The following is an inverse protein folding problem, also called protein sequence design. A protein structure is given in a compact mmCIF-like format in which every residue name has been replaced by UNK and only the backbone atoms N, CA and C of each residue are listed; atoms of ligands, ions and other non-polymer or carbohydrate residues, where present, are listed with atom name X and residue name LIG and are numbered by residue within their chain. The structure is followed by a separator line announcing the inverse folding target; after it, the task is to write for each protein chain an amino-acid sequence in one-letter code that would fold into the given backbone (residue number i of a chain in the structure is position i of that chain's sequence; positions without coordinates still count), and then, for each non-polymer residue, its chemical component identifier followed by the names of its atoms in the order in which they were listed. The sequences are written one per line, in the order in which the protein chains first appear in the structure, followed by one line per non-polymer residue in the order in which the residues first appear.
data_IF_349451574573
#
_entry.id   IF_349451574573
#
_cell.length_a   1.000
_cell.length_b   1.000
_cell.length_c   1.000
_cell.angle_alpha   90.00
_cell.angle_beta   90.00
_cell.angle_gamma   90.00
#
_symmetry.space_group_name_H-M   'P 1'
#
loop_
_entity.id
_entity.type
_entity.pdbx_description
1 polymer ?
#
# COMPACT_ATOMS: atom_id res chain seq x y z
N UNK A 1 -2.16 -2.54 -5.88
CA UNK A 1 -2.82 -3.47 -6.22
C UNK A 1 -3.57 -2.82 -7.34
N UNK A 2 -3.75 -2.53 -8.59
CA UNK A 2 -4.50 -2.00 -9.92
C UNK A 2 -3.39 -2.06 -10.62
N UNK A 3 -2.30 -1.17 -10.33
CA UNK A 3 -1.39 -1.03 -11.20
C UNK A 3 -0.13 -3.12 -11.70
N UNK A 4 -0.12 -3.74 -10.55
CA UNK A 4 -0.10 -4.95 -10.42
C UNK A 4 -1.22 -5.92 -11.15
N UNK A 5 -2.14 -5.61 -11.15
CA UNK A 5 -3.12 -6.41 -11.92
C UNK A 5 -3.67 -5.98 -13.20
N UNK A 6 -3.24 -4.43 -13.47
CA UNK A 6 -3.17 -4.03 -15.02
C UNK A 6 -1.94 -4.78 -15.93
N UNK A 7 -0.67 -4.76 -15.34
CA UNK A 7 0.51 -5.13 -15.65
C UNK A 7 0.23 -6.77 -15.97
N UNK A 8 -0.49 -7.23 -15.01
CA UNK A 8 -0.62 -8.58 -15.49
C UNK A 8 -1.46 -9.26 -15.79
N UNK A 9 -2.82 -8.36 -16.04
CA UNK A 9 -3.55 -8.40 -17.74
C UNK A 9 -3.04 -8.48 -18.62
N UNK A 10 -1.64 -7.73 -18.88
CA UNK A 10 -1.25 -7.03 -20.32
C UNK A 10 -0.32 -8.72 -20.66
N UNK A 11 -0.62 -9.61 -19.56
CA UNK A 11 0.84 -11.03 -19.65
C UNK A 11 2.00 -10.68 -19.15
N UNK A 12 2.38 -9.80 -18.58
CA UNK A 12 3.56 -9.65 -17.68
C UNK A 12 3.93 -9.95 -16.13
N UNK A 13 4.50 -10.56 -15.64
CA UNK A 13 4.83 -10.93 -14.98
C UNK A 13 5.13 -9.65 -13.91
N UNK A 14 5.31 -9.75 -12.40
CA UNK A 14 4.93 -8.52 -11.10
C UNK A 14 5.17 -9.06 -9.79
N UNK A 15 6.14 -8.63 -9.51
CA UNK A 15 6.50 -8.32 -8.09
C UNK A 15 5.76 -7.24 -7.39
N UNK A 16 5.27 -7.86 -6.78
CA UNK A 16 3.89 -6.67 -5.78
C UNK A 16 4.84 -6.85 -4.41
N UNK A 17 5.51 -5.61 -3.85
CA UNK A 17 5.87 -5.73 -2.69
C UNK A 17 4.83 -4.91 -1.64
N UNK A 18 4.88 -5.34 -0.22
CA UNK A 18 4.19 -4.27 0.53
C UNK A 18 4.64 -4.96 1.88
N UNK A 19 5.19 -3.72 2.82
CA UNK A 19 5.19 -4.15 4.29
C UNK A 19 4.36 -4.15 4.82
N UNK A 20 3.20 -3.89 5.00
CA UNK A 20 2.83 -4.44 5.99
C UNK A 20 1.68 -5.94 5.61
N UNK A 21 1.29 -6.46 6.85
CA UNK A 21 0.85 -8.32 6.57
C UNK A 21 -0.56 -8.51 5.77
N UNK A 22 -0.87 -7.32 5.03
CA UNK A 22 -2.30 -6.85 4.13
C UNK A 22 -1.91 -6.07 3.33
N UNK A 23 -2.86 -6.46 2.50
CA UNK A 23 -2.80 -5.15 1.16
C UNK A 23 -3.97 -4.36 1.50
N UNK A 24 -4.11 -3.12 0.94
CA UNK A 24 -5.36 -2.04 0.83
C UNK A 24 -4.96 -0.81 1.58
N UNK A 25 -4.10 -0.46 1.76
CA UNK A 25 -3.27 0.59 1.93
C UNK A 25 -3.95 1.22 3.16
N UNK A 26 -3.77 2.65 3.19
CA UNK A 26 -4.68 3.50 4.21
C UNK A 26 -5.43 2.88 4.46
N UNK A 27 -7.17 3.29 3.08
CA UNK A 27 -8.62 2.75 3.75
C UNK A 27 -8.87 1.46 4.65
N UNK A 28 -7.71 0.64 4.40
CA UNK A 28 -7.44 -0.45 5.08
C UNK A 28 -7.28 -0.61 6.13
N UNK A 29 -5.80 -0.09 6.59
CA UNK A 29 -5.59 0.86 7.80
C UNK A 29 -6.47 1.52 9.06
N UNK A 30 -6.96 2.11 7.80
CA UNK A 30 -7.72 2.57 8.88
C UNK A 30 -9.51 2.95 9.10
N UNK A 31 -9.69 1.76 8.32
CA UNK A 31 -10.64 1.13 8.74
C UNK A 31 -11.62 2.27 8.17
N UNK A 32 -11.80 2.82 7.00
CA UNK A 32 -12.56 3.92 5.97
C UNK A 32 -14.17 3.14 6.03
N UNK A 33 -14.53 3.98 6.48
CA UNK A 33 -16.32 3.88 6.12
C UNK A 33 -17.01 3.41 5.06
N UNK A 34 -17.53 4.46 4.04
CA UNK A 34 -17.76 4.11 2.92
C UNK A 34 -16.72 5.13 1.81
N UNK A 35 -16.70 5.00 0.56
CA UNK A 35 -16.80 5.73 -0.71
C UNK A 35 -17.34 6.56 -0.75
N UNK A 36 -17.36 8.33 -0.85
CA UNK A 36 -18.16 9.30 -0.66
C UNK A 36 -19.21 9.26 -2.03
N UNK A 37 -18.55 8.66 -3.59
CA UNK A 37 -19.26 8.62 -4.63
C UNK A 37 -20.96 7.94 -4.84
N UNK A 38 -20.53 6.85 -3.59
CA UNK A 38 -21.40 5.24 -4.25
C UNK A 38 -22.05 4.83 -2.49
N UNK A 39 -21.40 5.55 -1.89
CA UNK A 39 -21.56 5.08 -0.59
C UNK A 39 -21.44 3.26 0.07
N UNK A 40 -20.57 2.89 -0.96
CA UNK A 40 -19.86 1.51 -1.23
C UNK A 40 -19.05 1.52 0.07
N UNK A 41 -19.23 0.47 1.42
CA UNK A 41 -18.57 0.56 1.97
C UNK A 41 -17.11 -0.17 1.68
N UNK A 42 -16.08 0.75 2.14
CA UNK A 42 -15.04 0.55 1.54
C UNK A 42 -14.09 -0.75 1.85
N UNK A 43 -14.36 -1.74 2.89
CA UNK A 43 -14.10 -2.72 2.91
C UNK A 43 -14.48 -3.93 1.92
N UNK A 44 -15.77 -3.56 1.18
CA UNK A 44 -16.25 -4.30 -0.28
C UNK A 44 -15.40 -4.23 -0.93
N UNK A 45 -15.51 -2.59 -1.82
CA UNK A 45 -14.36 -2.61 -3.05
C UNK A 45 -12.81 -2.65 -2.91
N UNK A 46 -12.18 -2.92 -1.66
CA UNK A 46 -10.79 -2.98 -1.42
C UNK A 46 -11.01 -4.95 -1.24
N UNK A 47 -12.04 -5.67 -0.68
CA UNK A 47 -11.52 -6.93 -1.07
C UNK A 47 -11.69 -7.73 -2.25
N UNK A 48 -12.89 -6.60 -3.03
CA UNK A 48 -12.74 -7.08 -4.31
C UNK A 48 -11.35 -6.69 -5.13
N UNK A 49 -10.62 -5.35 -5.07
CA UNK A 49 -9.42 -5.67 -5.49
C UNK A 49 -8.42 -6.41 -5.14
N UNK A 50 -8.42 -6.74 -4.05
CA UNK A 50 -7.06 -7.42 -3.39
C UNK A 50 -7.33 -9.34 -3.97
N UNK A 51 -8.82 -9.56 -4.21
CA UNK A 51 -9.02 -10.79 -4.54
C UNK A 51 -8.71 -10.72 -5.85
N UNK A 52 -8.76 -9.97 -6.91
CA UNK A 52 -7.93 -9.88 -8.41
C UNK A 52 -6.73 -9.75 -8.19
N UNK A 53 -5.66 -9.69 -7.35
CA UNK A 53 -4.78 -9.45 -6.87
C UNK A 53 -4.44 -10.93 -6.55
N UNK A 54 -5.17 -11.71 -5.61
CA UNK A 54 -4.40 -12.78 -4.97
C UNK A 54 -4.57 -14.26 -6.18
N UNK A 55 -5.48 -13.78 -6.56
CA UNK A 55 -5.74 -15.13 -7.66
C UNK A 55 -5.35 -15.38 -9.04
N UNK A 56 -4.40 -13.82 -9.07
CA UNK A 56 -3.80 -13.79 -10.54
C UNK A 56 -2.49 -14.66 -10.62
N UNK A 57 -2.20 -15.30 -11.39
CA UNK A 57 -1.07 -16.22 -11.25
C UNK A 57 0.93 -15.76 -11.87
N UNK A 58 0.42 -14.50 -12.29
CA UNK A 58 1.30 -13.52 -12.66
C UNK A 58 1.73 -12.81 -11.44
N UNK A 59 1.20 -12.46 -10.33
CA UNK A 59 1.62 -11.46 -9.37
C UNK A 59 2.10 -12.76 -8.41
N UNK A 60 3.78 -12.12 -8.22
CA UNK A 60 4.22 -12.59 -6.82
C UNK A 60 4.39 -11.50 -5.97
N UNK A 61 3.44 -11.83 -4.83
CA UNK A 61 3.18 -11.36 -3.75
C UNK A 61 4.16 -11.44 -2.36
N UNK A 62 4.99 -10.26 -2.44
CA UNK A 62 5.66 -10.23 -1.02
C UNK A 62 4.98 -9.64 0.09
N UNK A 63 4.47 -10.21 1.11
CA UNK A 63 3.80 -9.43 2.30
C UNK A 63 5.06 -8.93 3.21
N UNK A 64 4.68 -8.15 4.08
CA UNK A 64 5.62 -8.04 5.32
C UNK A 64 7.01 -7.53 5.04
N UNK A 65 7.28 -7.48 3.52
CA UNK A 65 8.71 -6.97 2.94
C UNK A 65 8.62 -5.84 2.36
N UNK A 66 9.69 -4.88 2.18
CA UNK A 66 10.13 -3.50 2.16
C UNK A 66 11.59 -3.69 0.98
N UNK A 67 11.68 -2.62 0.32
CA UNK A 67 12.86 -2.44 -1.12
C UNK A 67 14.04 -1.82 -0.04
N UNK A 68 14.55 -2.27 0.55
CA UNK A 68 16.00 -2.21 0.97
C UNK A 68 17.32 -1.37 -0.08
N UNK A 69 16.99 -2.06 -1.28
CA UNK A 69 17.83 -0.91 -2.01
C UNK A 69 17.67 -1.04 -3.56
N UNK A 70 17.88 -0.55 -4.32
CA UNK A 70 17.11 0.03 -5.70
C UNK A 70 18.75 0.30 -6.45
N UNK A 71 18.94 -0.57 -7.37
CA UNK A 71 20.04 -0.02 -8.56
C UNK A 71 19.68 -0.44 -10.26
N UNK A 72 20.54 -0.26 -10.66
CA UNK A 72 20.54 -0.29 -12.35
C UNK A 72 20.13 0.65 -13.07
N UNK A 73 19.89 0.16 -14.06
CA UNK A 73 19.22 1.29 -15.51
C UNK A 73 17.63 0.58 -15.75
N UNK A 74 17.28 1.62 -16.09
CA UNK A 74 15.76 1.51 -17.16
C UNK A 74 16.20 -0.33 -18.13
N UNK A 75 14.91 -1.33 -18.00
CA UNK A 75 15.34 -2.70 -18.49
C UNK A 75 15.97 -3.61 -17.61
N UNK A 76 16.92 -2.91 -16.76
CA UNK A 76 18.00 -3.87 -15.92
C UNK A 76 18.15 -3.50 -14.63
N UNK A 77 16.96 -3.63 -13.61
CA UNK A 77 17.17 -3.06 -12.24
C UNK A 77 17.17 -4.28 -11.28
N UNK A 78 18.06 -4.08 -10.37
CA UNK A 78 18.10 -4.87 -9.19
C UNK A 78 17.76 -4.33 -8.00
N UNK A 79 16.91 -5.06 -7.40
CA UNK A 79 16.15 -4.57 -5.80
C UNK A 79 16.69 -5.98 -5.01
N UNK A 80 16.38 -5.32 -3.59
CA UNK A 80 16.55 -6.30 -2.48
C UNK A 80 15.38 -6.29 -1.84
N UNK A 81 15.01 -7.01 -1.74
CA UNK A 81 13.62 -7.33 -0.72
C UNK A 81 13.87 -7.75 0.72
N UNK A 82 13.86 -6.76 1.38
CA UNK A 82 14.02 -7.07 3.27
C UNK A 82 12.77 -7.45 4.15
N UNK A 83 12.60 -8.96 3.85
CA UNK A 83 11.25 -9.26 4.88
C UNK A 83 11.06 -9.03 6.26
N UNK A 84 10.41 -9.04 7.00
CA UNK A 84 10.46 -8.71 8.64
C UNK A 84 10.74 -9.43 9.18
N UNK A 85 10.80 -10.85 9.01
CA UNK A 85 12.26 -12.24 9.68
C UNK A 85 13.69 -11.60 9.73
N UNK A 86 13.77 -10.67 8.63
CA UNK A 86 15.34 -10.22 8.67
C UNK A 86 16.21 -10.82 6.85
N UNK A 87 15.22 -12.12 6.64
CA UNK A 87 15.85 -12.61 5.04
C UNK A 87 15.85 -11.72 4.31
N UNK A 88 16.82 -11.43 2.93
CA UNK A 88 17.15 -10.61 2.18
C UNK A 88 16.79 -11.43 0.76
N UNK A 89 15.98 -10.88 -0.49
CA UNK A 89 16.02 -11.97 -1.70
C UNK A 89 16.27 -10.51 -2.16
N UNK A 90 17.35 -10.94 -3.45
CA UNK A 90 17.59 -10.06 -4.84
C UNK A 90 16.47 -10.92 -5.41
N UNK A 91 16.04 -9.44 -6.37
CA UNK A 91 14.95 -9.72 -7.64
C UNK A 91 15.54 -8.84 -8.93
N UNK A 92 15.10 -9.12 -9.37
CA UNK A 92 15.74 -8.35 -11.05
C UNK A 92 14.33 -8.10 -12.04
N UNK A 93 14.05 -6.58 -11.97
CA UNK A 93 12.65 -5.84 -12.83
C UNK A 93 13.41 -5.49 -13.99
N UNK A 94 12.37 -5.35 -14.77
CA UNK A 94 12.87 -3.92 -16.25
C UNK A 94 11.92 -2.50 -15.69
N UNK A 95 11.26 -2.47 -14.94
CA UNK A 95 10.55 -1.04 -14.39
C UNK A 95 10.14 -1.57 -13.18
N UNK A 96 10.42 0.22 -12.39
CA UNK A 96 9.69 0.15 -11.06
C UNK A 96 8.05 0.90 -10.72
N UNK A 97 7.08 0.64 -10.18
CA UNK A 97 6.35 1.59 -10.36
C UNK A 97 5.90 1.68 -8.62
N UNK A 98 5.48 2.82 -8.22
CA UNK A 98 5.83 3.63 -6.93
C UNK A 98 4.19 3.71 -6.67
N UNK A 99 4.12 2.94 -5.83
CA UNK A 99 2.72 3.23 -5.03
C UNK A 99 2.12 2.99 -3.26
N UNK A 100 3.36 3.71 -2.84
CA UNK A 100 3.74 3.23 -1.54
C UNK A 100 2.52 3.95 -0.54
N UNK A 101 1.96 4.84 -1.43
CA UNK A 101 0.60 5.62 -1.01
C UNK A 101 1.08 6.84 -0.15
N UNK A 102 0.46 7.01 1.11
CA UNK A 102 0.48 8.91 1.80
C UNK A 102 0.45 8.79 3.63
N UNK A 103 0.62 9.39 4.57
CA UNK A 103 0.26 9.21 5.88
C UNK A 103 -1.10 10.52 5.63
N UNK A 104 -1.69 10.21 6.80
CA UNK A 104 -2.60 11.34 7.48
C UNK A 104 -1.84 12.39 8.06
N UNK A 105 -1.86 13.89 7.68
CA UNK A 105 -1.42 14.91 8.65
C UNK A 105 -1.77 14.54 9.93
N UNK A 106 -1.06 15.10 10.85
CA UNK A 106 -0.90 15.06 12.03
C UNK A 106 -1.46 16.24 12.70
N UNK A 107 -1.92 16.96 13.18
CA UNK A 107 -2.76 18.61 13.49
C UNK A 107 -1.47 18.70 14.62
N UNK A 108 -1.61 17.35 15.52
CA UNK A 108 -1.00 18.08 16.88
C UNK A 108 0.71 17.49 17.08
N UNK A 109 1.23 17.11 16.17
CA UNK A 109 2.59 17.12 15.73
C UNK A 109 3.26 18.05 15.39
N UNK A 110 2.35 18.50 14.35
CA UNK A 110 3.02 19.54 13.47
C UNK A 110 2.54 21.15 13.44
N UNK A 111 1.42 21.88 14.40
CA UNK A 111 1.09 22.62 14.68
C UNK A 111 0.52 23.04 16.07
N UNK A 112 0.08 22.47 16.78
CA UNK A 112 -0.83 22.23 17.87
C UNK A 112 -1.79 23.60 17.90
N UNK A 113 -1.97 24.16 16.84
CA UNK A 113 -2.92 25.04 17.05
C UNK A 113 -4.64 25.10 17.05
N UNK A 114 -5.14 24.04 16.48
CA UNK A 114 -6.53 23.29 16.95
C UNK A 114 -6.31 22.32 18.34
N UNK A 115 -5.73 22.57 18.86
CA UNK A 115 -5.79 22.12 20.38
C UNK A 115 -6.20 20.52 19.72
N UNK A 116 -5.54 19.91 19.09
CA UNK A 116 -5.47 18.57 18.95
C UNK A 116 -4.47 17.84 19.79
N UNK A 117 -5.01 17.13 20.40
CA UNK A 117 -4.21 16.26 21.59
C UNK A 117 -4.76 16.77 22.68
N UNK A 118 -5.31 18.29 22.83
CA UNK A 118 -5.40 19.03 24.22
C UNK A 118 -6.61 18.98 24.50
N UNK A 119 -7.84 18.61 23.38
CA UNK A 119 -9.37 18.63 23.68
C UNK A 119 -9.79 17.03 23.20
N UNK A 120 -10.85 16.47 24.18
CA UNK A 120 -11.22 14.92 23.73
C UNK A 120 -11.95 15.05 22.47
N UNK A 121 -12.46 16.18 22.80
CA UNK A 121 -13.63 16.50 21.63
C UNK A 121 -12.80 16.82 20.06
N UNK A 122 -12.20 17.30 19.60
CA UNK A 122 -10.75 17.58 18.47
C UNK A 122 -10.41 16.29 18.25
N UNK A 123 -11.16 15.71 16.67
CA UNK A 123 -11.10 14.78 16.35
C UNK A 123 -10.03 15.17 14.88
N UNK A 124 -9.64 14.41 13.82
CA UNK A 124 -9.19 14.22 13.01
C UNK A 124 -10.37 13.53 11.91
N UNK A 125 -10.47 13.70 10.68
CA UNK A 125 -11.39 12.73 10.12
C UNK A 125 -11.17 11.17 10.05
N UNK A 126 -10.16 10.87 9.67
CA UNK A 126 -9.81 9.61 10.27
C UNK A 126 -10.03 8.46 11.40
N UNK A 127 -10.31 9.49 12.52
CA UNK A 127 -10.91 9.30 13.98
C UNK A 127 -12.57 9.17 13.89
N UNK A 128 -13.07 9.65 12.88
CA UNK A 128 -14.43 9.97 12.59
C UNK A 128 -15.16 8.77 11.53
N UNK A 129 -13.91 7.68 10.98
CA UNK A 129 -14.27 7.03 9.91
C UNK A 129 -15.02 5.63 10.92
#
# INVERSE_FOLDING_TARGET
MEAARGVADLGKEVILVERRSRLGGTPDSASYSSFALDHRPAQEVLEVARQAVLTQPLVQLHLETEVSSFAGEPGAFQATLKAADGSTTNMSCGAAIIATGFDHFDPGRETQAYGYYEYEDVITLVDAE
#
